data_IF_512618922677
#
_entry.id   IF_512618922677
#
_cell.length_a   1.000
_cell.length_b   1.000
_cell.length_c   1.000
_cell.angle_alpha   90.00
_cell.angle_beta   90.00
_cell.angle_gamma   90.00
#
_symmetry.space_group_name_H-M   'P 1'
#
loop_
_entity.id
_entity.type
_entity.pdbx_description
1 polymer ?
#
# COMPACT_ATOMS: atom_id res chain seq x y z
N UNK A 1 9.00 6.75 -14.90
CA UNK A 1 9.95 7.28 -14.48
C UNK A 1 10.48 7.07 -12.93
N UNK A 2 9.54 7.06 -11.70
CA UNK A 2 9.77 6.46 -10.33
C UNK A 2 10.68 5.39 -10.39
N UNK A 3 10.34 4.09 -11.20
CA UNK A 3 11.22 2.88 -11.46
C UNK A 3 12.81 3.27 -11.59
N UNK A 4 13.09 3.90 -12.60
CA UNK A 4 14.16 4.55 -13.39
C UNK A 4 14.94 5.53 -12.14
N UNK A 5 14.09 6.28 -11.17
CA UNK A 5 15.15 6.74 -10.19
C UNK A 5 15.55 5.83 -9.14
N UNK A 6 14.17 4.81 -8.74
CA UNK A 6 15.02 3.81 -7.71
C UNK A 6 16.08 2.95 -8.09
N UNK A 7 16.15 2.65 -9.52
CA UNK A 7 17.29 1.94 -10.26
C UNK A 7 18.53 2.61 -9.90
N UNK A 8 18.28 3.70 -10.40
CA UNK A 8 19.36 5.03 -10.54
C UNK A 8 20.22 5.35 -8.92
N UNK A 9 18.72 5.67 -7.98
CA UNK A 9 19.56 5.54 -6.10
C UNK A 9 19.89 4.15 -5.82
N UNK A 10 19.52 2.93 -6.08
CA UNK A 10 20.05 1.40 -5.87
C UNK A 10 21.41 1.54 -6.58
N UNK A 11 21.96 1.92 -7.77
CA UNK A 11 23.15 1.80 -8.69
C UNK A 11 24.05 3.47 -7.53
N UNK A 12 23.54 4.36 -7.00
CA UNK A 12 24.10 5.45 -6.49
C UNK A 12 24.57 4.97 -4.63
N UNK A 13 24.30 3.86 -4.55
CA UNK A 13 24.22 3.08 -2.98
C UNK A 13 26.26 2.39 -3.42
N UNK A 14 26.36 2.21 -4.57
CA UNK A 14 27.66 1.41 -4.28
C UNK A 14 28.80 2.22 -5.29
N UNK A 15 28.29 3.37 -6.02
CA UNK A 15 29.44 4.26 -6.28
C UNK A 15 28.72 5.34 -6.25
N UNK A 16 29.86 6.33 -5.92
CA UNK A 16 29.61 7.75 -5.87
C UNK A 16 30.16 8.80 -7.19
N UNK A 17 30.48 7.79 -7.96
CA UNK A 17 30.95 8.53 -9.26
C UNK A 17 29.88 8.67 -10.38
N UNK A 18 29.63 9.56 -11.22
CA UNK A 18 28.62 10.13 -11.95
C UNK A 18 28.80 9.28 -13.39
N UNK A 19 29.79 9.08 -13.38
CA UNK A 19 30.95 8.67 -14.84
C UNK A 19 30.53 7.09 -14.69
N UNK A 20 30.87 6.53 -13.39
CA UNK A 20 30.99 5.03 -12.77
C UNK A 20 29.23 4.47 -13.04
N UNK A 21 28.53 5.38 -12.55
CA UNK A 21 26.51 5.41 -12.51
C UNK A 21 26.50 5.40 -14.10
N UNK A 22 27.01 5.65 -14.39
CA UNK A 22 26.38 6.17 -16.56
C UNK A 22 27.50 5.08 -17.27
N UNK A 23 28.55 4.32 -16.83
CA UNK A 23 29.14 2.98 -16.98
C UNK A 23 27.86 1.64 -16.58
N UNK A 24 27.84 1.47 -15.68
CA UNK A 24 26.48 0.76 -14.98
C UNK A 24 25.42 0.78 -16.04
N UNK A 25 24.77 1.69 -16.14
CA UNK A 25 23.48 1.61 -16.62
C UNK A 25 23.53 1.46 -18.07
N UNK A 26 24.63 2.38 -18.83
CA UNK A 26 25.21 1.81 -20.08
C UNK A 26 25.16 0.24 -20.28
N UNK A 27 25.16 -0.75 -19.44
CA UNK A 27 25.58 -2.17 -19.79
C UNK A 27 24.19 -3.06 -19.26
N UNK A 28 23.37 -1.85 -19.27
CA UNK A 28 21.43 -2.54 -18.89
C UNK A 28 20.97 -2.44 -20.60
N UNK A 29 20.23 -2.89 -20.74
CA UNK A 29 19.07 -2.89 -21.91
C UNK A 29 18.59 -1.81 -21.77
N UNK A 30 18.40 -0.74 -20.51
CA UNK A 30 17.80 0.21 -21.05
C UNK A 30 18.38 1.39 -21.53
N UNK A 31 17.91 2.39 -22.41
CA UNK A 31 18.99 3.85 -22.64
C UNK A 31 18.31 5.11 -21.88
N UNK A 32 18.97 4.87 -20.35
CA UNK A 32 18.81 6.13 -19.85
C UNK A 32 19.08 7.60 -19.58
N UNK A 33 18.09 8.18 -19.61
CA UNK A 33 18.46 9.78 -19.61
C UNK A 33 19.01 10.26 -18.19
N UNK A 34 19.65 9.72 -17.64
CA UNK A 34 20.46 9.44 -16.37
C UNK A 34 20.77 10.74 -15.87
N UNK A 35 21.10 12.18 -16.58
CA UNK A 35 21.82 13.40 -16.49
C UNK A 35 19.84 13.97 -15.74
N UNK A 36 19.44 13.54 -16.28
CA UNK A 36 17.89 14.53 -15.78
C UNK A 36 17.20 13.75 -14.99
N UNK A 37 17.41 12.41 -14.27
CA UNK A 37 16.94 11.67 -13.45
C UNK A 37 17.98 12.15 -12.28
N UNK A 38 19.05 12.07 -11.99
CA UNK A 38 20.61 12.69 -11.24
C UNK A 38 19.74 14.46 -10.62
N UNK A 39 19.26 15.12 -11.67
CA UNK A 39 19.06 16.54 -11.75
C UNK A 39 17.72 16.21 -10.45
N UNK A 40 16.24 15.95 -10.91
CA UNK A 40 15.66 15.66 -9.88
C UNK A 40 15.85 14.90 -8.90
N UNK A 41 16.56 13.32 -8.63
CA UNK A 41 16.78 13.06 -7.33
C UNK A 41 17.43 14.23 -6.52
N UNK A 42 18.55 15.33 -6.71
CA UNK A 42 19.42 16.17 -6.45
C UNK A 42 18.01 17.31 -5.94
N UNK A 43 17.41 17.77 -6.90
CA UNK A 43 16.12 18.68 -6.31
C UNK A 43 15.42 18.19 -5.60
N UNK A 44 14.90 16.61 -5.13
CA UNK A 44 13.87 16.26 -4.65
C UNK A 44 14.69 15.75 -2.83
N UNK A 45 15.65 15.58 -3.10
CA UNK A 45 17.11 15.93 -1.70
C UNK A 45 17.22 14.34 -1.41
N UNK A 46 16.95 13.47 -2.52
CA UNK A 46 18.03 11.98 -2.30
C UNK A 46 19.32 11.90 -2.33
N UNK A 47 19.77 12.70 -3.52
CA UNK A 47 21.64 12.96 -3.23
C UNK A 47 21.70 14.30 -3.32
N UNK A 48 23.05 14.83 -2.97
CA UNK A 48 23.69 15.67 -3.64
C UNK A 48 24.86 15.64 -4.66
N UNK A 49 24.63 16.54 -5.69
CA UNK A 49 26.01 15.94 -7.24
C UNK A 49 26.67 17.53 -6.93
N UNK A 50 27.82 17.12 -7.23
CA UNK A 50 28.98 17.98 -7.60
C UNK A 50 29.90 17.79 -8.49
N UNK A 51 29.52 18.28 -10.00
CA UNK A 51 30.75 17.69 -10.99
C UNK A 51 30.17 16.16 -11.02
N UNK A 52 31.29 15.52 -11.06
CA UNK A 52 31.28 13.88 -11.13
C UNK A 52 31.23 13.17 -9.67
N UNK A 53 31.00 14.04 -8.76
CA UNK A 53 30.93 13.09 -7.51
C UNK A 53 28.91 13.10 -6.99
N UNK A 54 29.18 11.83 -6.66
CA UNK A 54 27.28 11.41 -6.14
C UNK A 54 27.44 11.40 -4.63
N UNK A 55 26.75 11.90 -3.56
CA UNK A 55 26.40 11.56 -2.62
C UNK A 55 25.02 11.47 -2.39
N UNK A 56 24.59 9.77 -1.98
CA UNK A 56 23.12 9.52 -1.12
C UNK A 56 23.21 10.78 0.03
N UNK A 57 21.72 11.36 0.49
CA UNK A 57 20.94 11.81 1.24
C UNK A 57 20.75 10.54 2.05
N UNK A 58 20.19 10.77 3.82
CA UNK A 58 19.58 10.18 4.69
C UNK A 58 18.60 9.44 3.81
N UNK A 59 17.99 10.23 2.83
CA UNK A 59 16.76 9.98 2.23
C UNK A 59 17.10 9.05 1.47
N UNK A 60 18.26 9.45 0.58
CA UNK A 60 18.65 8.46 -0.49
C UNK A 60 18.97 6.86 -0.22
N UNK A 61 20.16 7.06 0.85
CA UNK A 61 20.01 5.70 1.81
C UNK A 61 19.10 4.72 1.78
N UNK A 62 17.85 5.19 2.49
CA UNK A 62 17.18 4.38 3.13
C UNK A 62 16.23 4.21 1.99
N UNK A 63 15.93 5.01 0.58
CA UNK A 63 15.26 4.71 -0.57
C UNK A 63 15.70 3.67 -0.94
N UNK A 64 17.45 3.47 -1.08
CA UNK A 64 18.00 2.59 -1.96
C UNK A 64 18.19 1.20 -0.72
N UNK A 65 18.13 1.67 0.41
CA UNK A 65 18.67 -0.13 0.90
C UNK A 65 17.39 -0.84 0.67
N UNK A 66 15.89 -0.02 0.81
CA UNK A 66 14.71 -0.41 0.83
C UNK A 66 13.73 -1.08 -1.01
N UNK A 67 14.66 0.04 -1.33
CA UNK A 67 14.05 -0.43 -2.77
C UNK A 67 12.72 0.22 -3.19
N UNK A 68 12.56 1.46 -2.25
CA UNK A 68 11.80 2.31 -2.46
C UNK A 68 11.65 3.61 -3.75
N UNK A 69 10.59 3.15 -4.23
CA UNK A 69 10.26 4.49 -5.28
C UNK A 69 10.58 5.53 -4.55
N UNK A 70 10.16 6.75 -5.37
CA UNK A 70 10.99 8.16 -4.82
C UNK A 70 9.62 8.74 -4.33
N UNK A 71 8.24 8.37 -4.91
CA UNK A 71 6.85 8.68 -4.49
C UNK A 71 6.90 7.83 -3.42
N UNK A 72 7.42 6.86 -2.83
CA UNK A 72 7.06 5.90 -1.98
C UNK A 72 7.80 7.01 -0.44
N UNK A 73 9.14 6.79 -0.88
CA UNK A 73 10.18 6.94 0.14
C UNK A 73 9.98 9.11 0.75
N UNK A 74 9.44 9.86 -0.39
CA UNK A 74 8.79 11.11 0.45
C UNK A 74 7.19 10.96 0.88
N UNK A 75 6.40 10.07 0.50
CA UNK A 75 5.40 10.00 1.37
C UNK A 75 5.85 9.43 2.53
N UNK A 76 7.12 7.79 2.92
CA UNK A 76 7.02 7.96 4.39
C UNK A 76 7.66 9.22 4.97
N UNK A 77 8.07 9.77 4.14
CA UNK A 77 9.38 11.14 5.27
C UNK A 77 7.92 12.09 5.80
N UNK A 78 7.22 12.41 4.62
CA UNK A 78 6.05 13.60 4.96
C UNK A 78 5.10 12.81 6.43
N UNK A 79 4.58 11.76 6.22
CA UNK A 79 4.14 11.12 7.39
C UNK A 79 5.07 10.95 8.37
N UNK A 80 5.79 10.10 8.51
CA UNK A 80 6.97 10.21 9.62
C UNK A 80 7.31 11.68 10.26
N UNK A 81 7.49 12.84 9.51
CA UNK A 81 8.20 14.30 9.78
C UNK A 81 6.75 14.73 10.60
N UNK A 82 5.31 14.45 9.92
CA UNK A 82 3.93 14.97 10.52
C UNK A 82 3.58 13.79 11.64
N UNK A 83 4.36 13.51 12.00
CA UNK A 83 4.23 12.44 13.26
C UNK A 83 2.53 11.54 13.10
N UNK A 84 2.33 11.35 11.60
CA UNK A 84 1.75 10.23 11.47
C UNK A 84 1.52 8.72 11.70
N UNK A 85 0.50 7.94 12.23
CA UNK A 85 0.48 7.16 12.55
C UNK A 85 0.98 5.86 11.78
N UNK A 86 1.87 4.77 12.57
CA UNK A 86 2.18 4.12 11.41
C UNK A 86 1.21 2.83 10.63
N UNK A 87 0.21 2.94 10.83
CA UNK A 87 -0.95 2.27 10.22
C UNK A 87 -1.07 3.57 9.00
N UNK A 88 -1.49 4.21 9.32
CA UNK A 88 -1.76 5.31 7.99
C UNK A 88 -0.89 5.61 7.27
N UNK A 89 0.31 5.68 7.41
CA UNK A 89 1.20 5.83 6.75
C UNK A 89 1.69 4.01 5.59
N UNK A 90 1.64 3.04 6.50
CA UNK A 90 1.62 1.69 5.24
C UNK A 90 0.35 1.63 4.20
N UNK A 91 -0.79 2.06 5.04
CA UNK A 91 -1.98 1.75 4.43
C UNK A 91 -1.94 3.09 3.48
N UNK A 92 -1.43 4.08 3.15
CA UNK A 92 -1.06 5.16 2.14
C UNK A 92 -0.07 4.31 0.86
N UNK A 93 1.15 3.57 1.47
CA UNK A 93 1.94 3.27 0.17
C UNK A 93 1.60 2.19 -0.36
N UNK A 94 0.45 1.30 0.09
CA UNK A 94 0.01 0.08 -0.48
C UNK A 94 -1.82 -0.15 -0.05
N UNK A 95 -2.55 -0.45 -0.55
CA UNK A 95 -3.75 -1.22 -0.25
C UNK A 95 -3.95 -2.53 -0.88
N UNK A 96 -4.91 -2.89 0.32
CA UNK A 96 -5.53 -4.62 -0.03
C UNK A 96 -6.48 -3.89 -1.26
N UNK A 97 -6.50 -5.02 -2.19
CA UNK A 97 -7.65 -4.56 -3.05
C UNK A 97 -7.85 -6.10 -4.13
N UNK A 98 -7.58 -7.15 -3.69
CA UNK A 98 -7.67 -8.71 -4.01
C UNK A 98 -8.74 -9.25 -3.26
N UNK A 99 -10.03 -8.04 -2.56
CA UNK A 99 -10.53 -9.11 -2.38
C UNK A 99 -12.09 -9.35 -3.20
N UNK A 100 -13.13 -10.61 -2.97
CA UNK A 100 -13.27 -10.71 -4.04
C UNK A 100 -14.97 -11.06 -3.38
N UNK A 101 -16.01 -11.56 -4.15
CA UNK A 101 -17.49 -11.72 -3.51
C UNK A 101 -17.60 -13.33 -3.48
N UNK A 102 -17.56 -14.00 -2.32
CA UNK A 102 -17.25 -15.77 -1.90
C UNK A 102 -18.85 -15.73 -2.73
N UNK A 103 -20.17 -14.96 -2.74
CA UNK A 103 -21.18 -15.95 -3.54
C UNK A 103 -21.39 -14.92 -5.05
N UNK A 104 -20.50 -14.68 -5.86
CA UNK A 104 -20.68 -13.47 -7.07
C UNK A 104 -21.94 -14.29 -8.00
N UNK A 105 -21.82 -15.48 -7.91
CA UNK A 105 -22.84 -15.92 -9.33
C UNK A 105 -24.03 -15.88 -8.69
N UNK A 106 -24.33 -16.08 -7.07
CA UNK A 106 -25.59 -15.79 -6.43
C UNK A 106 -26.22 -14.57 -6.83
N UNK A 107 -24.85 -13.34 -5.93
CA UNK A 107 -25.72 -11.82 -6.84
C UNK A 107 -25.78 -11.67 -7.87
N UNK A 108 -25.06 -11.92 -8.92
CA UNK A 108 -25.43 -11.74 -9.97
C UNK A 108 -26.48 -12.40 -10.71
N UNK A 109 -26.95 -13.44 -10.28
CA UNK A 109 -28.51 -14.12 -10.53
C UNK A 109 -30.19 -13.77 -9.93
N UNK A 110 -29.40 -13.29 -8.30
CA UNK A 110 -30.36 -12.80 -7.93
C UNK A 110 -31.24 -11.26 -8.12
N UNK A 111 -29.83 -10.58 -9.02
CA UNK A 111 -30.18 -8.82 -9.09
C UNK A 111 -30.62 -9.30 -10.71
N UNK A 112 -30.20 -10.54 -11.13
CA UNK A 112 -30.24 -10.38 -12.55
C UNK A 112 -29.38 -9.31 -13.68
N UNK A 113 -28.10 -9.21 -13.40
CA UNK A 113 -26.93 -8.43 -13.75
C UNK A 113 -25.99 -9.09 -13.45
N UNK A 114 -24.60 -8.60 -14.53
CA UNK A 114 -23.56 -9.20 -14.80
C UNK A 114 -22.48 -8.60 -13.50
N UNK A 115 -22.58 -9.17 -12.67
CA UNK A 115 -21.53 -8.38 -11.08
C UNK A 115 -20.14 -8.85 -11.17
N UNK A 116 -19.42 -8.63 -11.23
CA UNK A 116 -17.66 -8.84 -11.31
C UNK A 116 -16.79 -9.43 -9.90
N UNK A 117 -16.37 -10.41 -10.24
CA UNK A 117 -16.09 -10.95 -8.91
C UNK A 117 -14.94 -10.22 -7.84
N UNK A 118 -14.55 -9.25 -7.78
CA UNK A 118 -13.77 -8.03 -7.45
C UNK A 118 -14.78 -7.42 -7.05
N UNK A 119 -14.65 -7.06 -5.33
CA UNK A 119 -15.52 -6.24 -4.32
C UNK A 119 -15.35 -4.62 -5.04
N UNK A 120 -13.63 -4.55 -4.93
CA UNK A 120 -13.60 -3.06 -5.28
C UNK A 120 -13.39 -2.31 -6.95
N UNK A 121 -14.32 -2.75 -7.78
CA UNK A 121 -14.71 -2.44 -9.15
C UNK A 121 -15.93 -1.77 -8.93
N UNK A 122 -15.74 -0.82 -9.89
CA UNK A 122 -16.76 0.71 -9.88
C UNK A 122 -18.52 0.15 -10.07
N UNK A 123 -18.16 -1.25 -10.76
CA UNK A 123 -19.96 -1.91 -10.64
C UNK A 123 -20.10 -2.33 -9.29
N UNK A 124 -19.12 -2.90 -8.74
CA UNK A 124 -19.39 -3.57 -7.63
C UNK A 124 -19.84 -2.47 -6.49
N UNK A 125 -18.96 -1.78 -6.27
CA UNK A 125 -19.15 -0.55 -5.54
C UNK A 125 -20.34 -0.08 -5.29
N UNK A 126 -21.18 0.37 -6.94
CA UNK A 126 -22.24 1.05 -6.96
C UNK A 126 -23.63 0.02 -6.63
N UNK A 127 -23.65 -1.07 -6.76
CA UNK A 127 -24.07 -2.41 -6.37
C UNK A 127 -24.34 -2.16 -4.62
N UNK A 128 -22.93 -1.98 -3.98
CA UNK A 128 -22.88 -2.47 -2.57
C UNK A 128 -23.08 -0.89 -2.04
N UNK A 129 -23.31 -0.01 -2.42
CA UNK A 129 -23.80 1.42 -2.05
C UNK A 129 -25.17 1.42 -2.28
N UNK A 130 -26.09 0.93 -3.47
CA UNK A 130 -27.32 1.07 -3.32
C UNK A 130 -28.21 -0.32 -2.46
N UNK A 131 -28.45 0.08 -1.34
CA UNK A 131 -29.28 -0.79 -0.07
C UNK A 131 -30.75 -1.49 -0.93
N UNK A 132 -31.13 -0.62 -1.39
CA UNK A 132 -32.13 -1.47 -2.37
C UNK A 132 -32.06 -2.34 -2.86
N UNK A 133 -30.92 -2.50 -4.00
CA UNK A 133 -30.35 -3.31 -4.95
C UNK A 133 -30.09 -4.59 -3.63
N UNK A 134 -29.73 -4.53 -2.74
CA UNK A 134 -28.87 -5.36 -1.77
C UNK A 134 -30.03 -6.05 -1.03
N UNK A 135 -31.25 -5.13 -0.71
CA UNK A 135 -32.15 -5.70 -0.52
C UNK A 135 -33.31 -7.25 -1.50
N UNK A 136 -33.11 -7.29 -2.37
CA UNK A 136 -33.29 -8.28 -3.10
C UNK A 136 -32.50 -9.52 -2.89
N UNK A 137 -31.83 -9.63 -2.23
CA UNK A 137 -30.92 -10.53 -1.61
C UNK A 137 -31.55 -11.23 -0.62
N UNK A 138 -30.87 -12.55 -0.51
CA UNK A 138 -31.56 -13.44 0.67
C UNK A 138 -30.57 -12.50 2.07
N UNK A 139 -31.37 -13.32 3.45
CA UNK A 139 -31.13 -12.44 4.29
C UNK A 139 -30.09 -12.43 5.08
N UNK A 140 -29.50 -13.82 4.26
CA UNK A 140 -27.95 -14.18 4.91
C UNK A 140 -26.59 -13.50 4.37
N UNK A 141 -27.10 -12.95 3.02
CA UNK A 141 -25.88 -12.79 2.16
C UNK A 141 -26.25 -11.01 2.28
N UNK A 142 -27.57 -10.49 2.15
CA UNK A 142 -27.82 -9.19 2.48
C UNK A 142 -27.22 -8.43 3.61
N UNK A 143 -27.18 -9.68 5.04
CA UNK A 143 -26.79 -8.78 6.15
C UNK A 143 -25.33 -8.56 6.04
N UNK A 144 -24.98 -9.57 5.40
CA UNK A 144 -23.15 -9.99 5.23
C UNK A 144 -22.93 -8.44 4.36
N UNK A 145 -23.51 -8.18 3.15
CA UNK A 145 -22.97 -7.15 2.32
C UNK A 145 -23.15 -5.74 3.20
N UNK A 146 -24.41 -5.66 4.09
CA UNK A 146 -24.55 -4.38 4.51
C UNK A 146 -23.92 -4.17 5.36
N UNK A 147 -23.29 -5.14 5.84
CA UNK A 147 -22.14 -5.12 7.03
C UNK A 147 -20.60 -4.36 6.10
N UNK A 148 -20.73 -4.71 5.58
CA UNK A 148 -19.33 -4.68 4.15
C UNK A 148 -19.52 -3.20 3.69
N UNK A 149 -20.74 -2.91 2.97
CA UNK A 149 -21.30 -1.59 3.04
C UNK A 149 -21.13 -0.29 3.65
N UNK A 150 -21.39 -0.57 5.17
CA UNK A 150 -22.03 0.33 6.13
C UNK A 150 -20.39 0.66 6.84
N UNK A 151 -19.72 -0.42 7.08
CA UNK A 151 -18.22 -0.46 7.75
C UNK A 151 -17.19 0.32 6.56
N UNK A 152 -17.05 -0.41 5.29
CA UNK A 152 -15.76 0.28 3.96
C UNK A 152 -16.58 1.74 3.59
N UNK A 153 -17.91 1.82 3.36
CA UNK A 153 -17.89 2.28 1.78
C UNK A 153 -18.66 4.03 2.53
N UNK A 154 -19.10 4.20 4.09
CA UNK A 154 -19.62 5.07 4.84
C UNK A 154 -18.46 6.17 4.86
N UNK A 155 -18.20 7.04 4.31
CA UNK A 155 -17.24 8.25 4.07
C UNK A 155 -18.03 10.11 3.56
N UNK A 156 -17.48 10.86 4.33
CA UNK A 156 -17.76 11.64 4.12
C UNK A 156 -17.25 12.58 2.77
N UNK A 157 -16.09 12.03 2.02
CA UNK A 157 -15.91 12.34 0.57
C UNK A 157 -16.98 12.50 -0.66
N UNK A 158 -15.99 13.68 -0.97
CA UNK A 158 -17.14 14.06 -2.39
C UNK A 158 -17.28 13.01 -3.43
N UNK A 159 -16.65 12.06 -3.11
CA UNK A 159 -16.63 10.93 -4.48
C UNK A 159 -16.61 9.42 -4.23
N UNK A 160 -17.16 9.47 -3.07
CA UNK A 160 -17.48 8.18 -2.29
C UNK A 160 -18.92 7.40 -3.14
N UNK A 161 -18.86 6.21 -3.68
CA UNK A 161 -17.39 5.67 -2.56
C UNK A 161 -16.15 5.09 -3.62
N UNK A 162 -16.54 5.66 -4.55
CA UNK A 162 -15.12 5.68 -5.67
C UNK A 162 -13.65 6.63 -5.07
N UNK A 163 -13.98 6.83 -3.90
CA UNK A 163 -13.09 8.14 -3.26
C UNK A 163 -11.57 7.21 -2.52
N UNK A 164 -11.53 5.81 -2.95
CA UNK A 164 -10.32 4.99 -2.04
C UNK A 164 -10.13 4.81 -0.70
N UNK A 165 -11.54 5.21 -0.22
CA UNK A 165 -11.67 4.94 1.34
C UNK A 165 -11.93 3.38 1.49
N UNK A 166 -12.86 2.43 0.66
CA UNK A 166 -13.12 1.77 0.87
C UNK A 166 -12.20 0.59 1.00
N UNK A 167 -10.68 0.92 -0.10
CA UNK A 167 -9.94 -0.09 -0.04
C UNK A 167 -8.71 0.18 1.27
N UNK A 168 -8.82 1.33 1.48
CA UNK A 168 -8.29 1.84 2.63
C UNK A 168 -8.62 1.16 4.08
N UNK A 169 -9.93 1.82 4.40
CA UNK A 169 -10.46 1.01 5.83
C UNK A 169 -10.18 -0.58 5.31
N UNK A 170 -10.20 -1.30 4.27
CA UNK A 170 -10.68 -2.64 4.59
C UNK A 170 -9.01 -2.96 4.86
N UNK A 171 -8.00 -2.59 3.94
CA UNK A 171 -7.00 -2.49 4.40
C UNK A 171 -6.63 -2.34 5.82
N UNK A 172 -6.64 -1.24 6.53
CA UNK A 172 -7.00 -1.24 7.88
C UNK A 172 -7.46 -2.34 8.32
N UNK A 173 -8.69 -2.53 8.24
CA UNK A 173 -9.01 -3.93 8.66
C UNK A 173 -8.47 -5.11 9.20
N UNK A 174 -8.10 -5.33 7.64
CA UNK A 174 -7.41 -6.70 7.46
C UNK A 174 -5.96 -6.82 8.40
N UNK A 175 -4.93 -5.52 8.16
CA UNK A 175 -3.89 -5.13 9.32
C UNK A 175 -4.40 -5.11 10.84
N UNK A 176 -5.62 -4.49 11.10
CA UNK A 176 -5.78 -4.31 12.05
C UNK A 176 -6.01 -6.33 12.89
N UNK A 177 -7.12 -6.73 11.93
CA UNK A 177 -6.91 -8.21 12.54
C UNK A 177 -5.79 -9.23 12.67
N UNK A 178 -5.05 -9.09 11.62
CA UNK A 178 -3.68 -9.70 11.86
C UNK A 178 -2.87 -8.72 13.17
N UNK A 179 -2.89 -7.75 13.39
CA UNK A 179 -2.29 -7.27 14.43
C UNK A 179 -3.04 -8.15 16.30
N UNK A 180 -4.10 -8.38 15.85
CA UNK A 180 -5.06 -9.16 17.15
C UNK A 180 -4.14 -10.65 17.40
N UNK A 181 -3.23 -10.92 16.93
CA UNK A 181 -2.71 -12.05 16.18
C UNK A 181 -3.71 -13.61 15.60
N UNK A 182 -3.97 -12.80 14.79
CA UNK A 182 -5.17 -13.87 13.56
C UNK A 182 -4.43 -14.59 12.72
N UNK A 183 -4.88 -15.95 12.38
CA UNK A 183 -3.94 -16.22 11.10
C UNK A 183 -4.54 -15.86 9.77
N UNK A 184 -3.60 -16.27 9.06
CA UNK A 184 -4.45 -15.47 7.44
C UNK A 184 -5.44 -16.22 7.20
N UNK A 185 -5.49 -17.48 7.76
CA UNK A 185 -7.46 -18.33 7.78
C UNK A 185 -8.18 -17.55 7.98
N UNK A 186 -7.89 -17.48 9.13
CA UNK A 186 -9.07 -16.70 10.01
C UNK A 186 -9.15 -15.51 9.76
N UNK A 187 -8.37 -14.78 9.19
CA UNK A 187 -8.78 -13.56 9.05
C UNK A 187 -9.84 -13.72 7.41
N UNK A 188 -9.61 -14.38 6.50
CA UNK A 188 -9.92 -15.18 5.74
C UNK A 188 -11.98 -15.47 5.95
N UNK A 189 -11.91 -16.42 7.43
CA UNK A 189 -13.21 -16.65 7.82
C UNK A 189 -14.00 -15.49 8.52
N UNK A 190 -13.60 -14.54 8.97
CA UNK A 190 -14.15 -13.42 9.75
C UNK A 190 -14.43 -12.61 7.97
N UNK A 191 -13.64 -12.42 7.27
CA UNK A 191 -14.18 -11.39 5.97
C UNK A 191 -15.24 -12.13 5.37
N UNK A 192 -15.36 -14.01 5.30
CA UNK A 192 -16.18 -14.55 4.59
C UNK A 192 -17.43 -14.26 5.50
N UNK A 193 -17.54 -14.77 6.14
CA UNK A 193 -18.44 -14.60 7.58
C UNK A 193 -19.20 -13.26 8.11
N UNK A 194 -18.71 -12.32 8.40
CA UNK A 194 -18.70 -10.95 8.51
C UNK A 194 -18.95 -10.01 7.22
N UNK A 195 -18.50 -10.55 6.19
CA UNK A 195 -18.91 -9.30 4.96
C UNK A 195 -19.36 -9.90 3.96
N UNK A 196 -19.21 -11.15 3.54
CA UNK A 196 -19.45 -12.13 2.78
C UNK A 196 -18.62 -11.93 1.53
N UNK A 197 -17.01 -11.26 1.63
CA UNK A 197 -15.68 -11.37 0.64
C UNK A 197 -14.81 -12.30 1.22
N UNK A 198 -14.30 -12.49 0.47
CA UNK A 198 -13.20 -13.60 0.76
C UNK A 198 -11.59 -13.26 -0.29
N UNK A 199 -10.81 -13.52 0.18
CA UNK A 199 -9.37 -13.41 -0.21
C UNK A 199 -8.52 -14.55 -0.46
N UNK A 200 -7.76 -14.61 -1.74
CA UNK A 200 -6.93 -15.65 -1.98
C UNK A 200 -6.05 -15.86 -0.48
N UNK A 201 -5.47 -16.71 0.15
CA UNK A 201 -4.19 -16.99 1.40
C UNK A 201 -2.88 -16.18 0.70
N UNK A 202 -2.67 -16.64 -0.48
CA UNK A 202 -1.33 -15.71 -0.60
C UNK A 202 -1.14 -14.44 -1.08
N UNK A 203 -2.60 -13.74 -1.53
CA UNK A 203 -2.54 -12.20 -1.67
C UNK A 203 -2.23 -11.63 -0.47
N UNK A 204 -3.33 -12.12 1.04
CA UNK A 204 -3.34 -12.28 2.66
C UNK A 204 -1.45 -12.04 3.09
N UNK A 205 -0.97 -13.10 2.24
CA UNK A 205 0.38 -13.24 2.83
C UNK A 205 1.18 -12.13 2.09
N UNK A 206 1.03 -11.81 0.96
CA UNK A 206 2.10 -11.16 -0.06
C UNK A 206 1.82 -9.54 0.68
N UNK A 207 0.47 -9.49 0.96
CA UNK A 207 0.03 -8.02 1.43
C UNK A 207 0.61 -7.73 3.00
N UNK A 208 0.60 -8.97 3.97
CA UNK A 208 1.20 -8.73 4.82
C UNK A 208 2.67 -8.46 5.02
N UNK A 209 3.11 -9.27 3.65
CA UNK A 209 4.81 -8.85 4.22
C UNK A 209 5.27 -7.94 3.25
N UNK A 210 4.79 -7.36 2.57
CA UNK A 210 4.74 -5.87 2.18
C UNK A 210 4.51 -4.80 3.04
N UNK A 211 3.60 -4.87 3.96
CA UNK A 211 3.35 -4.74 5.19
C UNK A 211 4.35 -4.22 6.41
N UNK A 212 4.97 -5.38 6.57
CA UNK A 212 6.03 -5.05 6.92
C UNK A 212 7.07 -5.02 6.84
N UNK A 213 7.68 -5.43 5.27
CA UNK A 213 8.76 -3.73 4.88
C UNK A 213 8.46 -3.05 4.30
N UNK A 214 7.19 -2.11 3.86
CA UNK A 214 7.05 -1.08 4.82
C UNK A 214 7.54 -0.22 5.95
N UNK A 215 6.90 -1.07 7.28
CA UNK A 215 7.52 -0.89 8.37
C UNK A 215 8.66 -0.38 8.61
N UNK A 216 9.72 -1.16 8.28
CA UNK A 216 10.86 -1.19 7.95
C UNK A 216 11.77 -0.15 7.77
N UNK A 217 10.88 0.06 6.45
CA UNK A 217 11.72 1.75 6.05
C UNK A 217 10.77 2.90 6.69
N UNK A 218 9.69 2.99 7.58
CA UNK A 218 9.79 4.06 8.05
C UNK A 218 10.28 4.06 9.47
N UNK A 219 10.25 2.78 10.23
CA UNK A 219 11.41 2.62 11.35
C UNK A 219 12.84 3.50 10.90
N UNK A 220 13.21 3.20 9.65
CA UNK A 220 14.31 3.65 9.54
C UNK A 220 14.44 5.05 9.25
N UNK A 221 13.49 5.73 8.28
CA UNK A 221 13.12 6.86 7.86
C UNK A 221 12.78 7.86 9.62
N UNK A 222 11.85 7.62 10.66
CA UNK A 222 11.62 7.75 11.99
C UNK A 222 13.05 8.11 12.91
N UNK A 223 14.11 7.28 12.79
CA UNK A 223 15.00 7.00 13.39
C UNK A 223 15.87 8.30 12.87
N UNK A 224 16.53 8.00 11.39
CA UNK A 224 16.89 9.31 10.71
C UNK A 224 16.71 10.80 10.95
N UNK A 225 15.12 10.78 11.25
CA UNK A 225 14.33 12.27 11.49
C UNK A 225 13.98 12.50 13.13
N UNK A 226 14.90 11.81 13.80
CA UNK A 226 14.65 11.45 14.72
C UNK A 226 13.30 11.83 15.44
N UNK A 227 12.09 10.90 15.04
CA UNK A 227 11.22 11.29 15.67
C UNK A 227 10.49 10.07 16.20
N UNK A 228 11.04 9.92 17.23
CA UNK A 228 10.81 8.67 18.49
C UNK A 228 9.90 7.75 18.65
N UNK A 229 8.77 8.89 18.83
CA UNK A 229 7.24 8.66 19.14
C UNK A 229 6.89 7.49 17.72
N UNK A 230 6.56 7.97 16.56
CA UNK A 230 6.51 7.06 15.11
C UNK A 230 7.55 5.82 15.13
N UNK A 231 8.66 6.20 16.04
CA UNK A 231 9.55 4.78 15.55
C UNK A 231 9.23 3.75 16.65
N UNK A 232 8.96 4.29 17.81
CA UNK A 232 8.41 2.80 18.96
C UNK A 232 6.95 2.32 18.74
N UNK A 233 6.16 3.37 17.40
CA UNK A 233 4.28 2.54 17.16
C UNK A 233 4.90 2.08 16.59
N UNK A 234 5.83 1.96 15.37
CA UNK A 234 6.37 1.44 14.65
C UNK A 234 6.66 0.36 14.50
N UNK A 235 7.34 -0.11 15.53
CA UNK A 235 8.42 -1.40 16.31
C UNK A 235 7.28 -2.15 16.99
N UNK A 236 5.88 -1.74 17.64
CA UNK A 236 4.88 -2.49 18.15
C UNK A 236 4.00 -2.80 16.58
N UNK A 237 3.74 -1.98 16.37
CA UNK A 237 2.97 -2.77 15.05
C UNK A 237 3.79 -3.70 13.95
N UNK A 238 5.15 -3.62 13.70
CA UNK A 238 5.86 -4.73 12.86
C UNK A 238 5.76 -5.79 13.72
N UNK A 239 6.10 -5.95 15.08
CA UNK A 239 5.69 -7.38 16.02
C UNK A 239 4.30 -7.81 15.78
N UNK A 240 3.34 -7.03 15.67
CA UNK A 240 2.42 -7.48 15.64
C UNK A 240 1.11 -7.78 14.22
N UNK A 241 1.97 -7.26 13.65
CA UNK A 241 1.93 -8.12 11.96
C UNK A 241 3.00 -9.18 11.83
N UNK A 242 3.96 -9.61 12.10
CA UNK A 242 4.53 -10.62 12.07
C UNK A 242 4.03 -12.04 12.41
N UNK A 243 3.43 -11.81 14.21
CA UNK A 243 2.82 -12.74 14.42
C UNK A 243 3.41 -13.28 15.82
#
# INVERSE_FOLDING_TARGET
EDDMMEEILASAAVTNSKRDLQSIHNSMVASYQINIYLKTLAKTGFLAQRGNSINLSKLGKIAAKHFLTTSKAILIKEGVVSNTEPMDIITSLELFDSAYFKSAAQISKSLNINLSSRVFQGSSLDILFDGETLSKLNPTLQDRLLNFATEFLTCGCKGSPFCGCPERKFSFKLLGLRGEGLSPEAIIDILEDTYGVTAYTGDILDYLEKAVRNLDAVLMMAQAYSKSDVYQKSITLRKKLEG
#
